data_IF_317262953309
#
_entry.id   IF_317262953309
#
_cell.length_a   1.000
_cell.length_b   1.000
_cell.length_c   1.000
_cell.angle_alpha   90.00
_cell.angle_beta   90.00
_cell.angle_gamma   90.00
#
_symmetry.space_group_name_H-M   'P 1'
#
loop_
_entity.id
_entity.type
_entity.pdbx_description
1 polymer ?
#
# COMPACT_ATOMS: atom_id res chain seq x y z
N UNK A 1 -3.72 16.30 -2.12
CA UNK A 1 -2.42 16.62 -1.75
C UNK A 1 -1.13 15.88 -1.93
N UNK A 2 -0.25 15.96 -2.83
CA UNK A 2 0.32 14.76 -3.48
C UNK A 2 1.76 14.61 -2.09
N UNK A 3 2.02 15.92 -1.92
CA UNK A 3 3.48 15.46 -0.43
C UNK A 3 2.73 14.96 0.81
N UNK A 4 1.30 15.37 1.09
CA UNK A 4 0.74 14.80 2.48
C UNK A 4 0.90 13.57 1.99
N UNK A 5 0.23 12.77 0.95
CA UNK A 5 0.40 11.32 0.55
C UNK A 5 1.97 10.82 0.52
N UNK A 6 2.47 11.58 0.12
CA UNK A 6 3.91 10.88 -0.47
C UNK A 6 4.79 10.48 1.38
N UNK A 7 4.11 11.80 2.33
CA UNK A 7 4.86 11.68 3.58
C UNK A 7 3.88 10.78 3.97
N UNK A 8 2.68 10.34 4.31
CA UNK A 8 1.55 9.35 4.45
C UNK A 8 2.47 7.81 4.53
N UNK A 9 3.16 7.49 3.27
CA UNK A 9 3.73 6.37 2.56
C UNK A 9 4.66 6.20 3.16
N UNK A 10 5.86 7.43 3.06
CA UNK A 10 6.80 7.28 3.80
C UNK A 10 7.07 6.69 5.35
N UNK A 11 6.38 7.41 5.92
CA UNK A 11 6.41 7.02 7.60
C UNK A 11 5.06 5.81 7.88
N UNK A 12 4.53 5.17 6.94
CA UNK A 12 3.87 4.22 7.25
C UNK A 12 4.82 3.03 6.90
N UNK A 13 6.01 3.68 5.90
CA UNK A 13 7.26 2.23 5.24
C UNK A 13 8.34 2.78 6.29
N UNK A 14 7.98 3.23 7.47
CA UNK A 14 9.03 3.57 8.41
C UNK A 14 10.21 4.47 8.22
N UNK A 15 10.24 5.05 7.48
CA UNK A 15 11.18 6.32 7.15
C UNK A 15 11.08 7.11 8.08
N UNK A 16 12.42 7.48 8.75
CA UNK A 16 12.85 8.01 9.60
C UNK A 16 12.82 10.20 9.26
N UNK A 17 12.64 11.05 9.80
CA UNK A 17 11.97 12.21 9.32
C UNK A 17 13.40 12.99 8.35
N UNK A 18 14.46 12.65 8.81
CA UNK A 18 15.55 12.99 8.17
C UNK A 18 15.78 12.26 6.35
N UNK A 19 15.16 10.79 6.63
CA UNK A 19 15.36 10.11 5.58
C UNK A 19 14.23 10.71 4.43
N UNK A 20 13.11 10.99 4.85
CA UNK A 20 12.15 12.19 4.06
C UNK A 20 12.83 13.34 3.30
N UNK A 21 13.28 14.05 4.29
CA UNK A 21 13.72 15.53 3.29
C UNK A 21 15.14 15.03 2.69
N UNK A 22 15.88 14.13 3.10
CA UNK A 22 17.23 13.87 1.85
C UNK A 22 16.48 13.00 0.76
N UNK A 23 16.04 12.38 1.15
CA UNK A 23 15.68 11.59 -0.33
C UNK A 23 14.56 12.85 -1.10
N UNK A 24 13.64 13.56 -0.95
CA UNK A 24 12.30 13.92 -1.64
C UNK A 24 12.51 15.41 -1.57
N UNK A 25 12.71 16.22 -2.71
CA UNK A 25 12.24 17.67 -2.35
C UNK A 25 11.65 18.18 -1.86
N UNK A 26 11.69 18.24 0.16
CA UNK A 26 10.66 18.64 1.03
C UNK A 26 11.73 19.16 1.89
N UNK A 27 11.46 20.80 1.96
CA UNK A 27 12.55 21.23 3.07
C UNK A 27 11.70 20.77 4.69
N UNK A 28 12.84 20.88 5.59
CA UNK A 28 12.27 20.97 6.75
C UNK A 28 11.31 21.29 7.14
N UNK A 29 11.29 22.87 7.08
CA UNK A 29 9.62 23.03 7.52
C UNK A 29 8.42 23.00 6.84
N UNK A 30 8.68 22.00 5.81
CA UNK A 30 7.67 21.48 4.94
C UNK A 30 7.18 20.46 5.21
N UNK A 31 8.33 19.77 5.65
CA UNK A 31 8.32 18.03 6.15
C UNK A 31 7.44 18.61 7.44
N UNK A 32 7.69 19.11 8.46
CA UNK A 32 7.23 19.30 9.85
C UNK A 32 5.53 19.87 9.55
N UNK A 33 5.30 20.47 8.47
CA UNK A 33 3.90 21.04 8.36
C UNK A 33 3.16 19.45 8.08
N UNK A 34 3.80 18.86 7.44
CA UNK A 34 3.12 17.09 6.68
C UNK A 34 3.03 16.48 7.91
N UNK A 35 3.91 15.80 9.00
CA UNK A 35 3.90 15.65 10.18
C UNK A 35 2.74 15.74 11.08
N UNK A 36 2.60 17.01 11.21
CA UNK A 36 1.51 17.88 12.13
C UNK A 36 0.12 17.60 11.27
N UNK A 37 0.29 17.61 10.24
CA UNK A 37 -1.01 17.38 9.59
C UNK A 37 -1.31 15.97 9.91
N UNK A 38 -0.09 14.92 9.47
CA UNK A 38 -0.85 13.78 9.57
C UNK A 38 -0.79 12.74 10.96
N UNK A 39 -0.39 13.93 12.18
CA UNK A 39 -0.59 13.79 14.14
C UNK A 39 -2.22 14.24 14.08
N UNK A 40 -2.65 15.33 13.17
CA UNK A 40 -3.85 15.60 13.36
C UNK A 40 -4.86 14.50 13.25
N UNK A 41 -4.68 13.67 11.71
CA UNK A 41 -5.36 12.74 11.15
C UNK A 41 -5.36 11.17 12.11
N UNK A 42 -4.65 11.23 13.02
CA UNK A 42 -4.09 10.06 13.93
C UNK A 42 -3.65 8.72 13.10
N UNK A 43 -2.84 9.49 12.39
CA UNK A 43 -1.70 8.26 11.44
C UNK A 43 -0.22 8.16 12.05
N UNK A 44 -0.09 9.24 12.95
CA UNK A 44 1.10 9.18 13.68
C UNK A 44 1.25 9.69 14.72
N UNK A 45 1.72 9.84 15.98
CA UNK A 45 2.18 10.54 17.23
C UNK A 45 3.33 11.18 17.09
N UNK A 46 3.27 12.48 16.93
CA UNK A 46 3.80 13.79 16.40
C UNK A 46 5.05 13.81 17.46
N UNK A 47 6.69 13.21 17.65
CA UNK A 47 7.37 13.94 19.29
C UNK A 47 8.38 14.63 18.46
N UNK A 48 9.40 14.89 19.64
CA UNK A 48 9.81 16.04 19.75
C UNK A 48 11.28 15.63 19.48
N UNK A 49 12.10 16.33 18.63
CA UNK A 49 13.41 16.25 17.76
C UNK A 49 13.15 15.42 16.55
N UNK A 50 11.82 15.47 15.65
CA UNK A 50 11.38 15.54 14.37
C UNK A 50 10.96 13.75 14.86
N UNK A 51 10.40 13.10 15.24
CA UNK A 51 10.51 12.01 15.93
C UNK A 51 9.03 11.38 15.71
N UNK A 52 8.48 10.18 15.19
CA UNK A 52 7.08 9.89 15.57
C UNK A 52 6.60 8.73 15.77
N UNK A 53 5.41 7.72 16.10
CA UNK A 53 5.28 6.92 16.45
C UNK A 53 4.30 6.41 16.01
N UNK A 54 4.13 5.23 15.34
CA UNK A 54 3.33 5.30 13.65
C UNK A 54 1.77 4.66 14.52
N UNK A 55 0.30 4.77 14.51
CA UNK A 55 -0.49 4.63 15.45
C UNK A 55 -1.95 3.90 14.05
N UNK A 56 -0.66 3.50 13.33
CA UNK A 56 -1.79 2.40 11.93
C UNK A 56 -0.67 1.33 12.05
N UNK A 57 -1.59 0.14 11.50
CA UNK A 57 -0.62 -1.02 11.58
C UNK A 57 -0.15 -1.29 10.25
N UNK A 58 0.80 -1.63 9.92
CA UNK A 58 1.27 -2.10 8.64
C UNK A 58 0.17 -2.71 7.74
N UNK A 59 -0.51 -3.76 7.77
CA UNK A 59 -1.67 -4.65 6.87
C UNK A 59 -3.17 -3.68 6.99
N UNK A 60 -2.95 -2.60 7.46
CA UNK A 60 -3.88 -1.55 7.32
C UNK A 60 -4.83 -2.13 6.22
N UNK A 61 -6.64 -2.34 6.47
CA UNK A 61 -7.50 -2.33 5.08
C UNK A 61 -7.82 -0.99 5.32
N UNK A 62 -8.04 -0.49 3.98
CA UNK A 62 -9.05 0.67 3.80
C UNK A 62 -10.42 0.43 4.42
N UNK A 63 -10.93 1.52 4.21
CA UNK A 63 -12.68 1.62 5.21
C UNK A 63 -13.26 1.73 3.94
N UNK A 64 -13.87 1.05 3.58
CA UNK A 64 -14.83 0.37 2.16
C UNK A 64 -15.82 1.58 2.11
N UNK A 65 -15.82 2.13 0.60
CA UNK A 65 -16.38 3.39 0.01
C UNK A 65 -15.45 4.57 0.22
N UNK A 66 -14.42 4.53 1.46
CA UNK A 66 -13.98 5.45 1.68
C UNK A 66 -13.08 6.42 0.78
N UNK A 67 -12.23 8.07 1.48
CA UNK A 67 -11.89 8.96 0.21
C UNK A 67 -10.18 8.19 0.06
N UNK A 68 -9.31 7.39 0.70
CA UNK A 68 -8.37 6.56 0.49
C UNK A 68 -8.54 5.81 -0.79
N UNK A 69 -9.74 4.65 -0.10
CA UNK A 69 -9.67 3.77 -1.36
C UNK A 69 -10.23 4.25 -2.85
N UNK A 70 -10.92 4.88 -2.75
CA UNK A 70 -11.56 5.50 -4.13
C UNK A 70 -10.41 6.07 -4.78
N UNK A 71 -9.60 6.87 -3.60
CA UNK A 71 -7.74 7.48 -4.50
C UNK A 71 -7.35 6.10 -4.88
N UNK A 72 -7.17 5.02 -3.92
CA UNK A 72 -5.90 4.35 -4.76
C UNK A 72 -6.65 3.37 -5.48
N UNK A 73 -8.02 3.09 -5.91
CA UNK A 73 -8.56 2.68 -7.02
C UNK A 73 -7.78 3.24 -8.04
N UNK A 74 -8.66 4.53 -8.08
CA UNK A 74 -8.52 5.37 -9.57
C UNK A 74 -6.92 5.67 -9.90
N UNK A 75 -6.25 6.18 -9.01
CA UNK A 75 -4.74 6.68 -9.37
C UNK A 75 -3.57 5.88 -8.94
N UNK A 76 -3.74 4.48 -7.74
CA UNK A 76 -2.92 3.60 -7.39
C UNK A 76 -2.60 2.85 -8.30
N UNK A 77 -3.81 1.40 -8.01
CA UNK A 77 -4.09 0.30 -8.97
C UNK A 77 -4.33 -0.01 -10.42
N UNK A 78 -4.53 1.01 -11.27
CA UNK A 78 -4.73 1.24 -12.55
C UNK A 78 -3.48 1.46 -12.75
N UNK A 79 -2.67 2.14 -12.22
CA UNK A 79 -1.34 2.72 -12.38
C UNK A 79 -0.41 1.14 -12.35
N UNK A 80 -0.01 0.89 -10.78
CA UNK A 80 0.27 -0.31 -10.75
C UNK A 80 0.52 -1.28 -11.99
N UNK A 81 -0.89 -1.64 -12.39
CA UNK A 81 -1.02 -2.91 -13.55
C UNK A 81 -0.76 -2.09 -15.13
N UNK A 82 -0.01 -1.16 -15.42
CA UNK A 82 0.36 -0.65 -16.38
C UNK A 82 1.78 0.07 -15.98
N UNK A 83 2.81 -0.96 -16.30
CA UNK A 83 4.31 -0.65 -15.69
C UNK A 83 4.52 0.07 -16.57
N UNK A 84 6.06 1.00 -15.98
CA UNK A 84 6.55 1.67 -16.88
C UNK A 84 6.90 1.41 -18.09
N UNK A 85 7.86 1.83 -19.10
CA UNK A 85 8.73 1.99 -20.33
C UNK A 85 9.96 0.73 -19.37
N UNK A 86 10.19 -0.24 -19.42
CA UNK A 86 11.58 -1.24 -19.02
C UNK A 86 11.58 -1.54 -17.71
N UNK A 87 9.86 -1.10 -16.97
CA UNK A 87 9.79 -2.25 -15.91
C UNK A 87 9.58 -3.57 -15.36
N UNK A 88 10.60 -4.40 -15.05
CA UNK A 88 10.29 -5.48 -15.04
C UNK A 88 9.10 -5.83 -13.66
N UNK A 89 8.51 -6.65 -14.04
CA UNK A 89 7.96 -7.46 -13.06
C UNK A 89 8.75 -9.39 -12.53
N UNK A 90 8.68 -8.66 -11.12
CA UNK A 90 9.79 -9.56 -10.57
C UNK A 90 8.33 -10.67 -9.84
N UNK A 91 6.82 -10.62 -10.27
CA UNK A 91 6.24 -11.79 -10.61
C UNK A 91 4.74 -10.90 -11.15
N UNK A 92 4.10 -11.87 -11.73
CA UNK A 92 2.61 -11.47 -12.45
C UNK A 92 1.90 -12.02 -12.72
N UNK A 93 0.90 -12.60 -11.98
CA UNK A 93 -0.52 -14.00 -12.79
C UNK A 93 -1.67 -13.35 -12.55
N UNK A 94 -2.49 -14.06 -13.36
CA UNK A 94 -3.21 -13.80 -13.75
C UNK A 94 -4.41 -15.77 -13.53
N UNK A 95 -4.99 -15.57 -12.75
CA UNK A 95 -5.84 -17.23 -12.57
C UNK A 95 -7.33 -16.24 -12.82
N UNK A 96 -8.35 -17.50 -13.11
CA UNK A 96 -10.17 -17.75 -13.30
C UNK A 96 -10.15 -19.30 -13.53
N UNK A 97 -10.86 -19.42 -12.65
CA UNK A 97 -11.65 -20.52 -12.30
C UNK A 97 -13.23 -20.95 -11.95
N UNK A 98 -13.96 -21.47 -11.49
CA UNK A 98 -15.09 -21.64 -11.14
C UNK A 98 -14.17 -22.74 -9.16
N UNK A 99 -14.62 -22.05 -8.12
CA UNK A 99 -14.00 -22.46 -7.13
C UNK A 99 -15.28 -23.05 -6.08
N UNK A 100 -15.11 -24.03 -5.46
CA UNK A 100 -16.14 -24.91 -4.43
C UNK A 100 -16.07 -23.42 -3.60
N UNK A 101 -16.81 -23.29 -2.43
CA UNK A 101 -16.77 -22.59 -1.50
C UNK A 101 -15.39 -22.68 -0.41
N UNK A 102 -15.11 -24.00 -0.18
CA UNK A 102 -14.14 -24.15 0.86
C UNK A 102 -12.90 -24.18 0.27
N UNK A 103 -12.76 -24.27 -1.86
CA UNK A 103 -11.58 -23.69 -2.15
C UNK A 103 -11.23 -22.04 -1.78
N UNK A 104 -12.43 -21.53 -2.20
CA UNK A 104 -12.38 -20.06 -2.06
C UNK A 104 -11.73 -19.59 -0.62
N UNK A 105 -12.42 -20.34 0.38
CA UNK A 105 -11.83 -19.98 1.44
C UNK A 105 -10.52 -20.29 2.35
N UNK A 106 -9.87 -21.52 1.14
CA UNK A 106 -8.70 -21.97 1.70
C UNK A 106 -7.75 -20.37 1.24
N UNK A 107 -8.28 -20.06 -0.24
CA UNK A 107 -7.12 -19.24 -0.90
C UNK A 107 -7.34 -18.07 -0.36
N UNK A 108 -8.32 -17.37 0.39
CA UNK A 108 -8.08 -15.93 1.39
C UNK A 108 -7.82 -16.30 2.35
N UNK A 109 -7.66 -17.38 3.02
CA UNK A 109 -6.60 -17.76 4.22
C UNK A 109 -5.57 -17.49 3.86
N UNK A 110 -4.66 -17.72 2.63
CA UNK A 110 -3.27 -18.00 2.06
C UNK A 110 -3.04 -16.65 1.95
N UNK A 111 -4.21 -15.61 1.01
CA UNK A 111 -3.84 -14.53 1.06
C UNK A 111 -3.79 -13.96 2.29
N UNK A 112 -4.64 -13.66 3.36
CA UNK A 112 -4.43 -12.93 4.63
C UNK A 112 -2.93 -13.37 5.23
N UNK A 113 -2.74 -14.86 4.70
CA UNK A 113 -1.52 -15.21 6.17
C UNK A 113 -0.14 -14.14 4.87
N UNK A 114 -0.04 -14.46 3.80
CA UNK A 114 0.65 -13.97 2.75
C UNK A 114 1.02 -12.44 2.89
N UNK A 115 -0.29 -11.65 3.24
CA UNK A 115 -0.19 -10.13 3.44
C UNK A 115 -0.09 -9.88 5.05
N UNK A 116 -0.03 -10.38 6.47
CA UNK A 116 0.60 -10.43 7.72
C UNK A 116 2.18 -10.91 7.56
N UNK A 117 2.57 -11.97 6.72
CA UNK A 117 3.73 -11.94 6.91
C UNK A 117 4.87 -11.01 6.01
N UNK A 118 4.01 -10.19 4.81
CA UNK A 118 4.79 -9.03 3.85
C UNK A 118 5.08 -7.81 5.26
N UNK A 119 4.02 -7.88 5.55
CA UNK A 119 3.63 -6.83 6.78
C UNK A 119 5.01 -6.65 7.96
N UNK A 120 4.96 -7.78 8.51
CA UNK A 120 6.01 -8.11 9.04
C UNK A 120 7.52 -8.13 8.87
N UNK A 121 7.57 -8.67 7.58
CA UNK A 121 9.20 -8.11 7.08
C UNK A 121 9.32 -6.86 7.05
N UNK A 122 8.31 -6.15 6.72
CA UNK A 122 8.10 -4.40 6.10
C UNK A 122 8.40 -4.06 7.33
N UNK A 123 8.37 -4.10 8.69
CA UNK A 123 8.81 -3.71 9.91
C UNK A 123 10.22 -4.09 10.45
N UNK A 124 10.81 -5.15 10.06
CA UNK A 124 11.71 -6.04 10.01
C UNK A 124 12.97 -5.08 9.33
N UNK A 125 12.72 -4.77 8.49
CA UNK A 125 13.44 -3.71 7.54
C UNK A 125 13.30 -2.38 7.51
N UNK A 126 12.23 -1.68 7.74
CA UNK A 126 12.34 -0.69 8.38
C UNK A 126 13.18 0.11 9.42
N UNK A 127 13.72 -0.96 9.80
CA UNK A 127 14.82 -0.66 10.40
C UNK A 127 16.68 -0.51 9.84
N UNK A 128 16.69 -0.86 8.69
CA UNK A 128 17.48 -0.83 7.64
C UNK A 128 17.88 0.53 6.68
N UNK A 129 18.92 0.96 6.93
CA UNK A 129 19.19 2.23 6.11
C UNK A 129 18.19 1.93 4.72
N UNK A 130 17.69 2.95 4.16
CA UNK A 130 17.08 2.97 2.91
C UNK A 130 17.65 2.50 1.83
N UNK A 131 18.81 2.87 1.71
CA UNK A 131 20.03 2.09 0.54
C UNK A 131 19.67 0.47 0.56
N UNK A 132 19.58 -0.21 1.50
CA UNK A 132 20.08 -1.56 1.98
C UNK A 132 17.97 -2.00 1.51
N UNK A 133 16.96 -1.44 1.28
CA UNK A 133 15.57 -1.20 0.76
C UNK A 133 15.52 -1.35 -0.42
N UNK A 134 14.46 -2.85 -0.70
CA UNK A 134 14.25 -2.62 -2.19
C UNK A 134 13.21 -2.10 -2.25
N UNK A 135 12.55 -0.43 -2.98
CA UNK A 135 11.10 -0.38 -3.25
C UNK A 135 10.53 -1.26 -3.68
N UNK A 136 9.15 -1.95 -3.15
CA UNK A 136 8.08 -2.39 -3.95
C UNK A 136 6.93 -2.72 -3.05
N UNK A 137 6.18 -3.18 -4.51
CA UNK A 137 4.85 -2.65 -4.39
C UNK A 137 4.09 -4.48 -4.33
N UNK A 138 2.99 -4.86 -3.10
CA UNK A 138 2.38 -6.31 -3.56
C UNK A 138 0.79 -5.95 -3.74
N UNK A 139 0.21 -5.81 -4.58
CA UNK A 139 -0.90 -6.46 -5.12
C UNK A 139 -1.54 -6.92 -5.35
N UNK A 140 -2.53 -7.47 -4.24
CA UNK A 140 -3.03 -9.08 -4.64
C UNK A 140 -4.73 -8.52 -4.42
N UNK A 141 -5.42 -9.53 -5.62
CA UNK A 141 -6.77 -9.08 -5.30
C UNK A 141 -7.32 -10.10 -5.84
N UNK A 142 -8.91 -10.54 -5.19
CA UNK A 142 -9.41 -11.58 -5.22
C UNK A 142 -11.01 -11.30 -5.18
N UNK A 143 -11.78 -11.63 -6.21
CA UNK A 143 -13.47 -11.37 -6.41
C UNK A 143 -13.93 -12.39 -7.65
N UNK A 144 -15.03 -13.11 -7.07
CA UNK A 144 -15.88 -12.85 -8.33
C UNK A 144 -15.70 -12.18 -9.68
N UNK A 145 -15.57 -12.30 -10.43
CA UNK A 145 -14.79 -11.43 -11.87
C UNK A 145 -15.71 -12.17 -13.03
N UNK A 146 -16.14 -11.64 -13.88
CA UNK A 146 -16.53 -11.97 -15.07
C UNK A 146 -16.13 -10.41 -15.91
N UNK A 147 -15.92 -10.75 -17.25
CA UNK A 147 -15.61 -9.92 -18.39
C UNK A 147 -16.92 -9.41 -18.66
N UNK A 148 -17.41 -8.45 -18.95
CA UNK A 148 -18.42 -7.86 -19.35
C UNK A 148 -19.01 -8.73 -20.69
N UNK A 149 -17.87 -8.47 -22.00
CA UNK A 149 -18.17 -9.80 -22.85
C UNK A 149 -18.33 -11.00 -22.48
N UNK A 150 -18.56 -11.95 -21.49
CA UNK A 150 -19.38 -12.65 -21.21
C UNK A 150 -19.98 -12.57 -20.67
N UNK A 151 -20.48 -11.82 -19.63
CA UNK A 151 -21.76 -11.57 -19.09
C UNK A 151 -23.21 -11.59 -20.46
N UNK A 152 -23.10 -10.78 -21.31
CA UNK A 152 -23.89 -10.96 -22.32
C UNK A 152 -23.93 -11.89 -23.56
N UNK A 153 -22.96 -12.99 -23.01
CA UNK A 153 -23.35 -14.55 -23.44
C UNK A 153 -23.98 -15.26 -22.76
N UNK A 154 -24.37 -14.76 -21.45
CA UNK A 154 -25.08 -15.92 -20.60
C UNK A 154 -26.57 -16.38 -21.25
N UNK A 155 -26.62 -17.37 -21.16
CA UNK A 155 -28.29 -17.60 -21.24
C UNK A 155 -29.26 -16.91 -20.19
N UNK A 156 -30.51 -17.24 -20.21
CA UNK A 156 -31.39 -16.67 -19.30
C UNK A 156 -31.35 -17.86 -18.62
#
# INVERSE_FOLDING_TARGET
NPRLLLAAVCVRDGWQFNEIIDYYDISEPEAVRLMVKLDRLKLIEFLPGNRYRLLIAQDFRWIPGGPLERFMEQEVMVKFMAPKKNEPWTFRFYLRGRYSASSVEIIQRRLNQLTREAAELNEEDARLPISERTHMGLLMAMRPWEPSLFEEMRRE
#
